data_IF_445507141241
#
_entry.id   IF_445507141241
#
_cell.length_a   1.000
_cell.length_b   1.000
_cell.length_c   1.000
_cell.angle_alpha   90.00
_cell.angle_beta   90.00
_cell.angle_gamma   90.00
#
_symmetry.space_group_name_H-M   'P 1'
#
loop_
_entity.id
_entity.type
_entity.pdbx_description
1 polymer ?
#
# COMPACT_ATOMS: atom_id res chain seq x y z
N UNK A 1 -15.09 12.99 -14.70
CA UNK A 1 -15.09 15.03 -14.62
C UNK A 1 -14.73 15.56 -13.62
N UNK A 2 -14.44 16.71 -13.24
CA UNK A 2 -14.29 17.26 -12.06
C UNK A 2 -14.93 17.06 -10.97
N UNK A 3 -16.87 16.78 -11.54
CA UNK A 3 -17.73 16.57 -10.45
C UNK A 3 -17.89 15.49 -10.23
N UNK A 4 -17.72 14.38 -11.11
CA UNK A 4 -17.83 13.33 -10.47
C UNK A 4 -17.05 12.60 -9.17
N UNK A 5 -15.52 13.58 -9.49
CA UNK A 5 -14.70 13.49 -8.41
C UNK A 5 -14.84 14.19 -6.87
N UNK A 6 -15.57 15.12 -7.04
CA UNK A 6 -16.18 16.05 -5.78
C UNK A 6 -17.23 15.18 -5.20
N UNK A 7 -18.05 14.52 -5.75
CA UNK A 7 -19.26 13.49 -5.70
C UNK A 7 -18.64 12.47 -4.77
N UNK A 8 -18.35 11.99 -5.00
CA UNK A 8 -17.74 10.56 -4.58
C UNK A 8 -16.74 11.06 -3.72
N UNK A 9 -15.96 11.97 -3.29
CA UNK A 9 -15.30 12.69 -2.03
C UNK A 9 -16.47 12.78 -1.12
N UNK A 10 -17.58 13.69 -1.37
CA UNK A 10 -18.73 14.05 -0.64
C UNK A 10 -19.06 12.14 0.11
N UNK A 11 -19.40 11.87 -0.52
CA UNK A 11 -20.25 10.04 -0.18
C UNK A 11 -19.00 9.55 0.75
N UNK A 12 -17.96 9.63 0.39
CA UNK A 12 -16.83 8.78 1.31
C UNK A 12 -17.09 9.44 2.35
N UNK A 13 -16.84 10.82 2.58
CA UNK A 13 -17.18 11.97 4.04
C UNK A 13 -18.43 11.59 4.67
N UNK A 14 -19.34 11.53 4.05
CA UNK A 14 -20.40 10.93 4.83
C UNK A 14 -20.34 9.62 5.26
N UNK A 15 -19.74 8.92 5.07
CA UNK A 15 -19.51 7.65 5.89
C UNK A 15 -18.40 7.17 6.77
N UNK A 16 -18.37 7.10 8.01
CA UNK A 16 -16.90 7.37 9.06
C UNK A 16 -16.26 6.42 8.95
N UNK A 17 -16.33 5.03 8.73
CA UNK A 17 -16.37 3.63 8.37
C UNK A 17 -15.16 4.05 7.14
N UNK A 18 -15.43 4.16 6.13
CA UNK A 18 -14.78 4.30 4.78
C UNK A 18 -14.28 5.47 4.73
N UNK A 19 -14.44 6.67 5.16
CA UNK A 19 -13.51 7.89 5.27
C UNK A 19 -12.35 7.31 6.19
N UNK A 20 -12.35 6.70 7.26
CA UNK A 20 -11.57 6.37 7.88
C UNK A 20 -10.33 5.48 7.18
N UNK A 21 -10.80 4.28 6.17
CA UNK A 21 -10.22 3.84 5.52
C UNK A 21 -9.31 4.59 4.52
N UNK A 22 -10.14 5.76 3.97
CA UNK A 22 -9.54 6.23 2.86
C UNK A 22 -8.62 7.48 3.33
N UNK A 23 -8.28 8.08 4.72
CA UNK A 23 -7.48 8.94 5.09
C UNK A 23 -6.20 7.69 5.48
N UNK A 24 -6.33 6.48 5.91
CA UNK A 24 -5.39 5.56 6.23
C UNK A 24 -4.70 4.69 5.08
N UNK A 25 -5.15 4.63 3.70
CA UNK A 25 -4.89 4.54 2.53
C UNK A 25 -3.97 5.86 1.77
N UNK A 26 -4.19 7.12 1.78
CA UNK A 26 -3.79 8.14 1.56
C UNK A 26 -2.83 8.41 2.18
N UNK A 27 -2.85 8.08 3.15
CA UNK A 27 -1.57 8.47 4.50
C UNK A 27 -0.39 7.34 3.55
N UNK A 28 -0.73 5.93 3.50
CA UNK A 28 -0.13 4.88 2.91
C UNK A 28 0.43 4.98 1.67
N UNK A 29 0.18 5.90 0.74
CA UNK A 29 0.31 6.32 -0.45
C UNK A 29 1.24 6.61 -0.42
N UNK A 30 1.32 8.20 0.52
CA UNK A 30 2.87 9.63 0.85
C UNK A 30 3.90 8.46 1.11
N UNK A 31 3.52 7.48 2.01
CA UNK A 31 4.90 6.75 2.39
C UNK A 31 5.35 6.12 1.28
N UNK A 32 4.42 5.51 0.51
CA UNK A 32 5.10 4.61 -0.55
C UNK A 32 5.82 5.46 -1.48
N UNK A 33 5.62 6.62 -1.85
CA UNK A 33 5.69 7.57 -2.86
C UNK A 33 7.27 8.08 -2.51
N UNK A 34 7.50 8.58 -1.00
CA UNK A 34 8.72 8.84 -0.16
C UNK A 34 9.76 7.60 -0.26
N UNK A 35 9.29 6.43 0.35
CA UNK A 35 9.66 5.10 0.02
C UNK A 35 10.18 4.68 -1.26
N UNK A 36 9.67 4.99 -2.23
CA UNK A 36 10.36 4.80 -3.45
C UNK A 36 11.36 5.16 -4.09
N UNK A 37 11.53 6.48 -3.74
CA UNK A 37 12.70 7.20 -3.60
C UNK A 37 13.91 6.76 -2.96
N UNK A 38 13.27 6.71 -1.69
CA UNK A 38 14.32 6.32 -0.93
C UNK A 38 15.28 4.97 -1.04
N UNK A 39 14.17 3.99 -1.89
CA UNK A 39 14.42 2.45 -1.91
C UNK A 39 15.80 2.56 -3.20
N UNK A 40 15.54 3.39 -3.88
CA UNK A 40 17.12 3.62 -5.27
C UNK A 40 17.48 3.94 -4.27
N UNK A 41 17.78 5.05 -3.61
CA UNK A 41 19.16 5.60 -2.65
C UNK A 41 19.61 4.27 -1.60
N UNK A 42 19.18 3.78 -1.36
CA UNK A 42 19.49 2.96 -0.46
C UNK A 42 19.44 1.46 -0.59
N UNK A 43 19.34 0.87 -1.93
CA UNK A 43 20.02 -0.12 -2.59
C UNK A 43 21.45 0.68 -3.45
N UNK A 44 21.43 1.39 -4.09
CA UNK A 44 23.05 2.14 -4.17
C UNK A 44 23.91 2.29 -3.56
N UNK A 45 23.37 3.18 -2.61
CA UNK A 45 24.64 4.04 -1.25
C UNK A 45 24.56 2.60 -0.03
N UNK A 46 24.10 1.80 0.66
CA UNK A 46 23.42 1.34 1.52
C UNK A 46 23.75 -0.23 1.42
N UNK A 47 23.38 -0.74 0.35
CA UNK A 47 23.81 -2.16 -0.10
C UNK A 47 24.44 -2.35 -0.99
N UNK A 48 25.19 -0.95 -1.33
CA UNK A 48 26.44 -1.26 -2.97
C UNK A 48 26.26 -2.22 -3.91
N UNK A 49 24.93 -2.10 -4.33
CA UNK A 49 24.08 -3.21 -5.21
C UNK A 49 24.01 -2.44 -6.40
N UNK A 50 24.63 -1.45 -6.37
CA UNK A 50 24.41 -0.26 -7.36
C UNK A 50 22.54 -0.17 -8.44
N UNK A 51 22.60 0.04 -9.61
CA UNK A 51 21.31 0.44 -10.42
C UNK A 51 20.76 -1.31 -10.24
N UNK A 52 21.11 -2.11 -10.01
CA UNK A 52 20.51 -3.50 -9.70
C UNK A 52 20.03 -3.72 -8.43
N UNK A 53 20.45 -3.12 -7.52
CA UNK A 53 20.01 -3.56 -5.91
C UNK A 53 18.32 -2.83 -5.67
N UNK A 54 17.72 -1.73 -6.72
CA UNK A 54 16.41 -1.23 -6.64
C UNK A 54 15.54 -2.40 -7.38
N UNK A 55 15.71 -3.08 -8.10
CA UNK A 55 15.12 -4.07 -9.33
C UNK A 55 15.08 -5.08 -8.22
N UNK A 56 15.87 -5.50 -7.75
CA UNK A 56 16.09 -6.97 -6.46
C UNK A 56 15.10 -6.62 -5.39
N UNK A 57 15.06 -5.28 -4.99
CA UNK A 57 13.91 -4.86 -4.01
C UNK A 57 12.93 -4.90 -4.11
N UNK A 58 12.47 -4.37 -5.42
CA UNK A 58 11.27 -4.40 -6.57
C UNK A 58 10.23 -5.45 -6.49
N UNK A 59 11.41 -6.32 -7.04
CA UNK A 59 11.16 -7.67 -7.39
C UNK A 59 10.35 -8.18 -6.21
N UNK A 60 11.31 -8.65 -5.01
CA UNK A 60 10.95 -9.08 -3.54
C UNK A 60 9.55 -8.75 -2.78
N UNK A 61 9.34 -7.17 -2.98
CA UNK A 61 8.17 -6.73 -2.52
C UNK A 61 7.17 -7.06 -3.86
N UNK A 62 7.53 -6.93 -5.08
CA UNK A 62 6.41 -7.89 -5.78
C UNK A 62 5.79 -9.27 -5.66
N UNK A 63 6.78 -9.96 -5.09
CA UNK A 63 6.75 -11.53 -4.57
C UNK A 63 6.25 -11.43 -3.22
N UNK A 64 6.38 -10.55 -2.00
CA UNK A 64 5.58 -10.34 -0.90
C UNK A 64 4.22 -9.73 -1.24
N UNK A 65 3.68 -9.37 -2.03
CA UNK A 65 2.88 -8.63 -2.52
C UNK A 65 2.00 -9.77 -3.53
N UNK A 66 2.03 -10.75 -3.67
CA UNK A 66 1.71 -11.82 -4.35
C UNK A 66 1.46 -12.74 -3.57
N UNK A 67 2.22 -13.05 -2.42
CA UNK A 67 2.00 -13.94 -1.64
C UNK A 67 1.11 -12.98 -0.33
N UNK A 68 1.20 -12.55 0.02
CA UNK A 68 0.01 -11.54 0.67
C UNK A 68 -1.15 -11.71 0.18
N UNK A 69 -1.65 -11.67 -0.91
CA UNK A 69 -3.16 -10.96 -1.45
C UNK A 69 -3.19 -12.92 -1.37
N UNK A 70 -2.59 -13.93 -1.63
CA UNK A 70 -2.85 -15.15 -1.51
C UNK A 70 -3.61 -15.49 0.14
N UNK A 71 -2.78 -14.96 1.14
CA UNK A 71 -2.83 -15.05 2.62
C UNK A 71 -4.63 -14.38 2.63
N UNK A 72 -4.22 -13.22 2.64
CA UNK A 72 -5.65 -12.57 2.97
C UNK A 72 -6.55 -13.15 2.28
N UNK A 73 -6.66 -13.44 0.87
CA UNK A 73 -7.95 -14.18 0.08
C UNK A 73 -7.94 -15.47 1.12
N UNK A 74 -7.35 -16.24 1.91
CA UNK A 74 -7.50 -17.55 2.32
C UNK A 74 -8.05 -16.85 4.21
N UNK A 75 -8.65 -15.88 4.56
CA UNK A 75 -8.18 -15.30 6.19
C UNK A 75 -9.94 -15.13 5.84
N UNK A 76 -10.39 -15.71 6.88
CA UNK A 76 -12.13 -15.53 7.37
C UNK A 76 -12.70 -14.08 7.01
N UNK A 77 -13.68 -13.97 6.50
CA UNK A 77 -14.89 -12.79 5.75
C UNK A 77 -15.34 -12.13 7.41
N UNK A 78 -15.02 -12.71 8.56
CA UNK A 78 -15.37 -12.26 9.87
C UNK A 78 -13.73 -11.06 10.25
N UNK A 79 -13.17 -10.98 9.76
CA UNK A 79 -12.22 -9.73 10.69
C UNK A 79 -12.40 -8.74 9.99
N UNK A 80 -12.24 -7.88 11.15
CA UNK A 80 -13.06 -6.29 10.54
C UNK A 80 -11.79 -5.39 10.14
N UNK A 81 -12.33 -5.60 8.78
CA UNK A 81 -11.56 -4.51 7.63
C UNK A 81 -10.60 -2.97 7.86
N UNK A 82 -11.23 -2.52 8.36
CA UNK A 82 -10.83 -0.89 8.84
C UNK A 82 -9.23 -1.75 9.90
N UNK A 83 -9.59 -2.15 10.77
CA UNK A 83 -8.54 -2.98 11.76
C UNK A 83 -7.65 -3.21 11.64
N UNK A 84 -7.84 -4.33 9.98
CA UNK A 84 -6.69 -5.15 9.69
C UNK A 84 -6.08 -4.29 8.69
N UNK A 85 -6.49 -3.15 8.31
CA UNK A 85 -5.75 -2.24 7.32
C UNK A 85 -4.74 -1.13 7.97
N UNK A 86 -4.98 -0.46 9.25
CA UNK A 86 -4.32 -0.15 10.48
C UNK A 86 -3.18 -0.89 11.06
N UNK A 87 -3.12 -2.19 11.20
CA UNK A 87 -2.55 -3.34 11.61
C UNK A 87 -1.28 -3.40 10.44
N UNK A 88 -1.34 -3.95 9.15
CA UNK A 88 -1.18 -3.98 7.76
C UNK A 88 -0.03 -2.54 7.53
N UNK A 89 -0.80 -1.36 8.20
CA UNK A 89 0.14 -0.25 7.54
C UNK A 89 1.01 0.15 8.62
N UNK A 90 0.70 -0.62 9.97
CA UNK A 90 1.58 -0.26 11.14
C UNK A 90 2.75 -1.28 10.82
N UNK A 91 2.76 -2.55 10.31
CA UNK A 91 3.39 -3.10 10.07
C UNK A 91 4.06 -3.01 8.62
N UNK A 92 3.65 -2.50 7.94
CA UNK A 92 4.46 -2.02 7.01
C UNK A 92 5.70 -0.96 7.40
N UNK A 93 5.20 -0.04 8.00
CA UNK A 93 6.18 1.17 8.74
C UNK A 93 6.97 0.60 9.49
N UNK A 94 6.92 -0.08 10.46
CA UNK A 94 7.81 -1.33 11.30
C UNK A 94 9.00 -1.56 10.04
N UNK A 95 8.19 -2.55 9.23
CA UNK A 95 9.58 -3.11 8.37
C UNK A 95 10.27 -2.17 7.38
N UNK A 96 9.77 -0.90 7.41
CA UNK A 96 10.73 -0.25 6.47
C UNK A 96 11.43 0.94 7.31
N UNK A 97 11.37 0.94 8.29
CA UNK A 97 12.39 1.41 9.77
C UNK A 97 13.45 0.68 10.20
N UNK A 98 12.61 -1.08 9.99
CA UNK A 98 13.92 -1.84 10.19
C UNK A 98 15.20 -1.77 9.11
N UNK A 99 14.28 -1.78 7.89
CA UNK A 99 15.07 -1.95 6.78
C UNK A 99 16.00 -1.08 6.76
N UNK A 100 15.86 0.24 7.28
CA UNK A 100 16.68 1.23 7.27
C UNK A 100 18.13 1.39 7.78
N UNK A 101 18.16 -0.07 8.71
CA UNK A 101 19.10 -0.51 10.08
C UNK A 101 20.08 -1.17 9.11
N UNK A 102 19.62 -1.87 7.90
CA UNK A 102 20.16 -3.45 7.43
C UNK A 102 21.05 -2.88 6.51
N UNK A 103 22.37 -3.55 6.32
CA UNK A 103 23.35 -3.02 5.80
C UNK A 103 23.72 -4.13 4.75
N UNK A 104 22.90 -5.69 5.21
CA UNK A 104 22.86 -7.20 4.57
C UNK A 104 21.60 -7.47 3.64
N UNK A 105 22.25 -7.56 2.51
CA UNK A 105 20.89 -7.82 1.06
C UNK A 105 20.50 -9.10 2.00
N UNK A 106 20.22 -10.19 1.98
CA UNK A 106 19.41 -11.50 2.32
C UNK A 106 18.72 -10.83 2.87
N UNK A 107 18.79 -10.11 4.43
CA UNK A 107 18.05 -9.40 5.18
C UNK A 107 17.42 -8.41 4.85
N UNK A 108 17.46 -7.08 3.78
CA UNK A 108 17.00 -6.60 3.19
C UNK A 108 16.09 -6.97 2.47
N UNK A 109 16.20 -7.94 1.58
CA UNK A 109 15.09 -8.53 0.19
C UNK A 109 13.97 -9.34 1.36
N UNK A 110 14.67 -10.07 2.34
CA UNK A 110 13.55 -10.87 3.56
C UNK A 110 12.50 -9.73 3.86
N UNK A 111 12.64 -8.30 4.25
CA UNK A 111 12.51 -7.77 5.01
C UNK A 111 11.01 -6.96 3.76
N UNK A 112 11.64 -6.60 2.26
CA UNK A 112 10.91 -5.82 1.41
C UNK A 112 9.76 -7.55 0.99
N UNK A 113 10.12 -8.34 0.65
CA UNK A 113 9.14 -9.83 1.14
C UNK A 113 7.98 -9.26 2.17
N UNK A 114 8.39 -8.83 3.65
CA UNK A 114 7.32 -8.67 4.69
C UNK A 114 6.55 -7.14 3.87
N UNK A 115 7.09 -6.28 3.51
CA UNK A 115 6.57 -5.25 3.43
C UNK A 115 5.72 -5.38 2.69
N UNK A 116 5.80 -6.56 1.12
CA UNK A 116 5.18 -6.59 0.18
C UNK A 116 3.51 -7.05 0.55
N UNK A 117 3.56 -8.69 1.65
CA UNK A 117 2.75 -8.70 2.40
C UNK A 117 1.64 -8.00 2.98
N UNK A 118 2.28 -7.11 3.70
CA UNK A 118 1.82 -5.80 4.49
C UNK A 118 0.77 -4.84 3.57
N UNK A 119 1.23 -4.76 2.89
CA UNK A 119 0.86 -4.39 1.35
C UNK A 119 -0.35 -4.30 0.29
N UNK A 120 -0.14 -5.96 0.26
CA UNK A 120 -1.49 -6.39 0.29
C UNK A 120 -2.68 -6.88 1.10
N UNK A 121 -2.16 -6.89 2.13
CA UNK A 121 -3.52 -6.65 3.32
C UNK A 121 -3.61 -5.34 3.83
N UNK A 122 -3.17 -4.18 2.83
CA UNK A 122 -3.96 -2.86 3.12
C UNK A 122 -4.80 -2.28 1.76
N UNK A 123 -4.36 -3.10 0.32
CA UNK A 123 -4.88 -2.80 -0.87
C UNK A 123 -6.02 -3.90 -1.50
N UNK A 124 -5.96 -4.85 -0.28
CA UNK A 124 -7.43 -6.18 -0.46
C UNK A 124 -8.28 -5.57 0.32
N UNK A 125 -8.30 -5.27 1.48
CA UNK A 125 -9.79 -4.76 2.30
C UNK A 125 -9.76 -3.64 1.98
N UNK A 126 -8.84 -2.69 1.87
CA UNK A 126 -9.28 -1.08 1.29
C UNK A 126 -10.29 -1.40 -0.11
N UNK A 127 -9.77 -1.81 -1.28
CA UNK A 127 -10.56 -2.05 -2.66
C UNK A 127 -11.91 -2.72 -2.28
N UNK A 128 -11.96 -3.95 -0.95
CA UNK A 128 -13.14 -4.52 -0.84
C UNK A 128 -14.40 -3.63 -0.33
N UNK A 129 -13.86 -2.66 0.62
CA UNK A 129 -14.59 -2.07 1.39
C UNK A 129 -15.27 -0.51 0.63
N UNK A 130 -14.64 -0.36 -0.38
CA UNK A 130 -15.01 0.65 -1.36
C UNK A 130 -15.99 -0.17 -2.62
N UNK A 131 -16.14 -1.76 -2.54
CA UNK A 131 -16.63 -2.45 -3.21
C UNK A 131 -18.03 -2.59 -2.63
N UNK A 132 -17.94 -2.61 -1.37
CA UNK A 132 -19.17 -3.32 -0.29
C UNK A 132 -19.47 -1.36 -0.06
N UNK A 133 -18.78 -0.14 -0.17
CA UNK A 133 -19.47 1.05 0.43
C UNK A 133 -19.72 1.91 -1.09
N UNK A 134 -19.99 1.47 -1.47
CA UNK A 134 -19.81 3.17 -2.70
C UNK A 134 -20.64 1.75 -3.90
N UNK A 135 -21.38 2.50 -4.44
CA UNK A 135 -22.32 1.83 -5.50
C UNK A 135 -21.87 1.79 -6.94
N UNK A 136 -21.89 1.31 -8.20
CA UNK A 136 -21.24 1.05 -9.45
C UNK A 136 -20.75 2.26 -10.08
N UNK A 137 -21.39 3.00 -9.76
CA UNK A 137 -21.49 4.86 -10.60
C UNK A 137 -19.98 5.34 -9.81
N UNK A 138 -19.72 5.06 -8.58
CA UNK A 138 -19.16 6.13 -7.62
C UNK A 138 -17.72 5.67 -7.74
N UNK A 139 -17.47 3.96 -7.86
CA UNK A 139 -16.26 2.76 -8.06
C UNK A 139 -15.55 3.14 -8.82
N UNK A 140 -15.72 4.11 -9.90
CA UNK A 140 -15.00 4.51 -11.31
C UNK A 140 -14.47 5.60 -10.29
N UNK A 141 -14.65 6.59 -9.55
CA UNK A 141 -14.01 7.98 -9.44
C UNK A 141 -13.24 6.92 -8.08
N UNK A 142 -13.77 6.59 -7.05
CA UNK A 142 -12.91 5.93 -6.07
C UNK A 142 -11.73 5.06 -6.46
N UNK A 143 -11.82 4.79 -7.94
CA UNK A 143 -10.47 3.81 -8.11
C UNK A 143 -9.60 4.93 -8.57
N UNK A 144 -10.22 5.84 -9.84
CA UNK A 144 -9.31 7.12 -9.70
C UNK A 144 -8.64 7.96 -8.64
N UNK A 145 -9.11 7.80 -7.57
CA UNK A 145 -8.36 8.66 -6.73
C UNK A 145 -7.18 7.70 -5.95
N UNK A 146 -7.49 6.29 -6.28
CA UNK A 146 -6.49 5.57 -6.07
C UNK A 146 -5.59 5.34 -6.67
N UNK A 147 -5.84 5.40 -8.10
CA UNK A 147 -4.93 4.94 -9.20
C UNK A 147 -4.08 7.24 -9.49
N UNK A 148 -4.69 8.00 -8.96
CA UNK A 148 -3.54 9.24 -9.03
C UNK A 148 -3.08 9.20 -7.47
N UNK A 149 -3.24 8.28 -6.58
CA UNK A 149 -2.16 8.60 -5.28
C UNK A 149 -0.98 7.55 -5.62
N UNK A 150 -1.62 6.39 -6.51
CA UNK A 150 0.07 5.54 -7.11
C UNK A 150 0.42 6.24 -8.38
N UNK A 151 0.26 7.26 -8.97
CA UNK A 151 0.68 7.28 -10.26
C UNK A 151 1.41 9.01 -9.53
N UNK A 152 0.83 9.59 -8.83
CA UNK A 152 1.95 10.83 -8.19
C UNK A 152 3.21 10.39 -7.83
N UNK A 153 3.75 9.62 -6.91
CA UNK A 153 5.16 9.61 -7.15
C UNK A 153 6.07 9.18 -8.02
N UNK A 154 5.41 9.15 -9.35
CA UNK A 154 6.26 8.88 -10.49
C UNK A 154 5.97 9.48 -11.56
N UNK A 155 5.35 11.03 -10.88
CA UNK A 155 5.31 12.33 -11.92
C UNK A 155 6.23 13.63 -11.04
#
# INVERSE_FOLDING_TARGET
>A
GWSSVTEGLGEIRGRPRLWQGFLVVAFVMLAVGAGAVGLVVFGDENLGMGEEGFSILLAALAVGTLAGAIVIGRMSPSFPKARLLVVAAMMAGLMLILLSQVEEVYLAVGLMVLVGVAAAMVLVPFTTMLQEGLGDTVMGTGFGMLSMGLTAPLL
#
